data_IF_264719008427
#
_entry.id   IF_264719008427
#
_cell.length_a   1.000
_cell.length_b   1.000
_cell.length_c   1.000
_cell.angle_alpha   90.00
_cell.angle_beta   90.00
_cell.angle_gamma   90.00
#
_symmetry.space_group_name_H-M   'P 1'
#
loop_
_entity.id
_entity.type
_entity.pdbx_description
1 polymer ?
#
# COMPACT_ATOMS: atom_id res chain seq x y z
N UNK A 1 -7.50 4.04 -6.58
CA UNK A 1 -8.68 4.09 -6.28
C UNK A 1 -8.86 5.53 -5.71
N UNK A 2 -9.76 5.89 -5.20
CA UNK A 2 -9.80 6.99 -4.29
C UNK A 2 -9.20 6.40 -2.53
N UNK A 3 -9.34 7.67 -1.78
CA UNK A 3 -8.36 6.85 -0.40
C UNK A 3 -9.46 6.25 0.62
N UNK A 4 -10.84 6.12 0.46
CA UNK A 4 -11.75 5.54 0.82
C UNK A 4 -11.62 3.80 0.81
N UNK A 5 -11.62 3.86 -0.93
CA UNK A 5 -11.75 2.31 -1.71
C UNK A 5 -9.94 1.97 -1.28
N UNK A 6 -9.05 2.53 -0.64
CA UNK A 6 -7.77 1.78 -0.26
C UNK A 6 -7.64 1.62 0.65
N UNK A 7 -8.34 2.19 1.73
CA UNK A 7 -8.75 1.95 3.11
C UNK A 7 -9.77 0.74 3.33
N UNK A 8 -10.90 0.58 2.38
CA UNK A 8 -12.28 -0.62 2.62
C UNK A 8 -10.84 -2.17 1.88
N UNK A 9 -10.19 -1.82 0.89
CA UNK A 9 -9.16 -2.95 0.33
C UNK A 9 -8.29 -3.11 1.24
N UNK A 10 -7.47 -2.40 1.55
CA UNK A 10 -6.43 -2.74 2.98
C UNK A 10 -7.41 -3.49 4.08
N UNK A 11 -8.19 -2.98 4.31
CA UNK A 11 -8.92 -3.76 5.42
C UNK A 11 -9.42 -5.41 5.20
N UNK A 12 -9.95 -5.81 3.93
CA UNK A 12 -10.29 -7.12 3.71
C UNK A 12 -8.53 -7.74 3.44
N UNK A 13 -7.45 -7.14 2.75
CA UNK A 13 -5.97 -7.39 2.95
C UNK A 13 -5.93 -8.51 4.60
N UNK A 14 -6.62 -7.27 5.39
CA UNK A 14 -6.09 -7.49 6.71
C UNK A 14 -6.88 -8.75 7.05
N UNK A 15 -7.62 -8.57 7.05
CA UNK A 15 -8.91 -10.10 7.04
C UNK A 15 -8.50 -11.19 6.50
N UNK A 16 -8.35 -11.10 5.26
CA UNK A 16 -7.60 -12.45 5.03
C UNK A 16 -6.93 -13.08 5.05
N UNK A 17 -5.63 -12.26 5.72
CA UNK A 17 -4.38 -12.19 6.99
C UNK A 17 -4.17 -13.07 8.30
N UNK A 18 -5.85 -12.20 8.66
CA UNK A 18 -6.12 -12.78 9.97
C UNK A 18 -5.62 -11.87 10.94
N UNK A 19 -4.96 -10.15 10.58
CA UNK A 19 -4.27 -9.06 11.13
C UNK A 19 -5.60 -8.10 11.02
N UNK A 20 -5.17 -7.18 12.42
CA UNK A 20 -6.08 -6.11 12.85
C UNK A 20 -6.53 -5.30 11.80
N UNK A 21 -8.11 -5.35 11.71
CA UNK A 21 -8.01 -4.01 10.40
C UNK A 21 -7.62 -2.86 10.68
N UNK A 22 -7.57 -2.26 12.15
CA UNK A 22 -7.02 -1.02 12.51
C UNK A 22 -5.65 -0.59 11.70
N UNK A 23 -5.23 -1.22 11.07
CA UNK A 23 -4.06 -1.10 10.46
C UNK A 23 -4.26 -1.29 9.03
N UNK A 24 -5.88 -0.91 8.18
CA UNK A 24 -6.31 -0.08 7.34
C UNK A 24 -5.83 1.40 7.19
N UNK A 25 -5.29 1.99 8.20
CA UNK A 25 -5.57 3.59 8.03
C UNK A 25 -4.18 3.80 7.46
N UNK A 26 -3.03 2.34 7.13
CA UNK A 26 -1.95 2.82 6.70
C UNK A 26 -2.06 3.20 5.15
N UNK A 27 -2.77 2.62 4.37
CA UNK A 27 -3.49 2.49 3.15
C UNK A 27 -3.77 4.37 2.50
N UNK A 28 -4.14 5.12 3.40
CA UNK A 28 -3.84 6.81 3.07
C UNK A 28 -2.86 7.67 3.40
N UNK A 29 -1.54 6.57 3.90
CA UNK A 29 -0.38 7.07 3.91
C UNK A 29 0.55 7.93 2.45
N UNK A 30 0.05 7.95 1.44
CA UNK A 30 0.50 8.22 0.22
C UNK A 30 0.09 9.49 -0.03
N UNK A 31 -1.11 10.20 0.82
CA UNK A 31 -1.56 11.66 0.32
C UNK A 31 -0.24 12.31 1.02
N UNK A 32 0.35 11.99 1.37
CA UNK A 32 1.65 13.22 2.20
C UNK A 32 2.54 13.47 0.94
N UNK A 33 2.46 12.61 -0.49
CA UNK A 33 2.65 13.43 -1.41
C UNK A 33 2.65 14.68 -1.95
N UNK A 34 0.70 14.57 -1.92
CA UNK A 34 0.10 16.00 -2.40
C UNK A 34 1.27 17.02 -2.26
N UNK A 35 1.82 17.27 -0.80
CA UNK A 35 2.53 18.23 -0.82
C UNK A 35 4.05 17.84 -0.20
N UNK A 36 5.41 18.33 -0.99
CA UNK A 36 4.67 19.28 -2.52
C UNK A 36 4.50 18.89 -3.19
N UNK A 37 3.53 19.10 -4.22
CA UNK A 37 2.85 18.93 -5.60
C UNK A 37 3.90 18.60 -6.72
N UNK A 38 5.54 18.23 -6.87
CA UNK A 38 6.64 17.50 -7.58
C UNK A 38 6.84 16.46 -7.12
N UNK A 39 6.66 16.13 -5.84
CA UNK A 39 6.04 14.31 -4.78
C UNK A 39 4.63 13.66 -5.52
N UNK A 40 4.09 14.56 -5.99
CA UNK A 40 2.51 13.83 -6.22
C UNK A 40 2.93 11.89 -6.92
N UNK A 41 2.73 11.07 -6.26
CA UNK A 41 2.45 10.05 -6.56
C UNK A 41 4.03 9.38 -6.83
N UNK A 42 5.03 10.37 -7.02
CA UNK A 42 6.46 9.78 -7.40
C UNK A 42 7.02 9.62 -6.02
N UNK A 43 6.47 9.85 -4.84
CA UNK A 43 7.57 9.80 -3.48
C UNK A 43 7.00 8.03 -2.73
N UNK A 44 5.89 8.56 -2.05
CA UNK A 44 5.49 7.68 -0.98
C UNK A 44 5.10 6.17 -2.10
N UNK A 45 4.88 6.30 -3.20
CA UNK A 45 4.36 5.44 -3.89
C UNK A 45 5.45 4.35 -3.96
N UNK A 46 7.03 4.67 -3.74
CA UNK A 46 8.06 3.94 -3.42
C UNK A 46 8.30 2.93 -2.70
N UNK A 47 8.64 1.61 -3.40
CA UNK A 47 8.76 0.65 -1.83
C UNK A 47 10.06 1.42 -1.30
N UNK A 48 10.91 1.31 -1.43
CA UNK A 48 11.92 2.34 -0.59
C UNK A 48 11.59 3.13 0.60
N UNK A 49 10.73 4.02 0.13
CA UNK A 49 10.43 4.90 1.70
C UNK A 49 9.57 4.09 1.96
N UNK A 50 8.66 3.41 1.70
CA UNK A 50 7.45 2.68 2.38
C UNK A 50 7.61 1.87 4.03
N UNK A 51 8.72 1.71 4.38
CA UNK A 51 9.28 1.26 5.74
C UNK A 51 9.26 1.79 6.65
N UNK A 52 9.98 3.45 6.21
CA UNK A 52 10.06 4.52 7.01
C UNK A 52 9.40 5.04 7.35
N UNK A 53 7.85 5.30 6.55
CA UNK A 53 6.60 5.92 6.42
C UNK A 53 5.97 5.01 7.58
N UNK A 54 6.04 3.67 7.66
CA UNK A 54 5.21 2.92 7.82
C UNK A 54 5.62 2.87 9.58
N UNK A 55 6.94 3.24 9.68
CA UNK A 55 7.28 3.42 11.36
C UNK A 55 7.38 4.37 11.83
N UNK A 56 7.20 5.52 11.18
CA UNK A 56 6.76 6.97 11.75
C UNK A 56 5.45 7.06 11.74
N UNK A 57 4.64 6.17 10.91
CA UNK A 57 3.54 6.39 10.93
C UNK A 57 2.96 5.58 12.15
N UNK A 58 3.57 4.37 12.78
CA UNK A 58 3.34 3.81 13.50
C UNK A 58 3.51 4.75 14.89
N UNK A 59 4.37 4.90 14.84
CA UNK A 59 4.91 6.08 16.53
C UNK A 59 4.26 6.74 16.64
N UNK A 60 3.79 7.52 15.88
CA UNK A 60 3.14 8.74 15.49
C UNK A 60 1.25 8.11 16.35
N UNK A 61 1.16 7.42 15.45
CA UNK A 61 -0.23 6.54 15.79
C UNK A 61 -0.92 6.03 17.38
N UNK A 62 0.49 5.62 17.65
CA UNK A 62 0.86 4.97 18.80
C UNK A 62 0.98 5.32 19.68
N UNK A 63 0.63 7.37 20.09
CA UNK A 63 0.74 8.45 20.94
C UNK A 63 -0.65 8.27 21.69
N UNK A 64 -0.77 8.45 23.00
CA UNK A 64 -1.79 8.80 23.32
C UNK A 64 -2.90 10.05 22.92
N UNK A 65 -2.44 11.14 22.42
CA UNK A 65 -3.01 12.25 22.02
C UNK A 65 -3.52 11.60 20.55
N UNK A 66 -3.13 10.70 20.01
CA UNK A 66 -3.58 9.87 18.86
C UNK A 66 -5.02 9.16 19.46
N UNK A 67 -4.55 8.47 20.35
CA UNK A 67 -5.69 7.38 21.06
C UNK A 67 -6.93 8.32 21.29
N UNK A 68 -6.71 9.35 21.77
CA UNK A 68 -7.70 10.71 22.23
C UNK A 68 -8.63 10.92 21.80
N UNK A 69 -7.90 11.04 20.43
CA UNK A 69 -8.40 12.06 18.93
C UNK A 69 -8.08 13.55 19.36
N UNK A 70 -7.07 13.87 20.26
CA UNK A 70 -6.07 14.92 20.53
C UNK A 70 -5.91 15.57 19.76
N UNK A 71 -6.13 15.99 18.64
CA UNK A 71 -5.12 16.34 16.93
C UNK A 71 -4.33 17.91 17.41
N UNK A 72 -5.06 18.18 18.55
CA UNK A 72 -4.01 19.54 18.85
C UNK A 72 -2.93 19.30 19.54
N UNK A 73 -3.34 18.66 20.81
CA UNK A 73 -2.37 18.07 21.38
C UNK A 73 -1.11 17.52 20.95
N UNK A 74 -1.58 15.89 19.68
CA UNK A 74 -0.68 15.75 18.93
C UNK A 74 0.40 16.45 18.22
N UNK A 75 -0.01 17.65 17.58
CA UNK A 75 0.48 18.60 16.79
C UNK A 75 1.42 19.34 17.96
N UNK A 76 1.21 19.72 19.07
CA UNK A 76 1.81 20.30 20.05
C UNK A 76 3.15 19.30 20.03
N UNK A 77 2.85 17.77 20.87
CA UNK A 77 3.98 17.40 20.80
C UNK A 77 4.77 17.06 19.74
N UNK A 78 4.28 16.95 18.73
CA UNK A 78 5.08 16.78 17.11
C UNK A 78 6.08 17.69 16.70
N UNK A 79 5.63 19.31 17.14
CA UNK A 79 5.97 20.22 16.88
C UNK A 79 7.66 20.26 17.58
N UNK A 80 7.97 19.98 18.68
CA UNK A 80 9.63 20.10 18.86
C UNK A 80 9.86 18.53 17.86
N UNK A 81 9.47 17.87 17.69
CA UNK A 81 10.31 16.57 17.24
C UNK A 81 10.60 16.68 16.37
N UNK A 82 9.27 17.38 15.01
CA UNK A 82 9.45 17.91 13.58
C UNK A 82 10.96 18.90 13.61
N UNK A 83 10.99 19.80 14.56
CA UNK A 83 12.12 20.79 14.47
C UNK A 83 13.53 20.04 15.22
N UNK A 84 13.25 19.16 15.85
CA UNK A 84 14.96 18.28 16.14
C UNK A 84 15.38 18.06 14.74
N UNK A 85 13.85 16.57 14.18
CA UNK A 85 14.29 16.28 13.11
C UNK A 85 14.82 16.94 11.77
N UNK A 86 14.32 18.18 11.59
CA UNK A 86 14.84 18.94 10.27
C UNK A 86 16.13 19.64 10.25
N UNK A 87 16.67 19.70 12.09
CA UNK A 87 17.84 20.19 11.97
C UNK A 87 18.74 19.25 12.33
N UNK A 88 18.68 18.31 12.43
CA UNK A 88 19.31 17.01 12.45
C UNK A 88 19.45 16.64 10.56
N UNK A 89 18.64 16.75 9.87
CA UNK A 89 18.93 16.87 8.65
C UNK A 89 19.36 17.80 7.71
N UNK A 90 19.10 19.11 8.54
CA UNK A 90 20.09 20.16 7.73
C UNK A 90 21.55 19.87 8.49
N UNK A 91 21.63 19.22 9.29
CA UNK A 91 23.25 19.09 9.90
C UNK A 91 23.95 18.09 8.78
N UNK A 92 22.97 16.40 8.64
CA UNK A 92 23.43 16.03 7.74
C UNK A 92 23.75 16.21 6.23
N UNK A 93 23.22 17.29 6.07
CA UNK A 93 23.31 17.81 4.53
C UNK A 93 24.34 18.62 4.22
N UNK A 94 24.76 19.36 5.58
CA UNK A 94 25.87 19.81 5.18
C UNK A 94 26.99 19.48 5.99
N UNK A 95 27.20 18.31 6.35
CA UNK A 95 28.38 17.43 6.65
C UNK A 95 28.87 17.09 5.38
N UNK A 96 30.10 17.28 5.11
CA UNK A 96 30.83 16.62 4.30
C UNK A 96 31.05 15.00 3.99
N UNK A 97 31.02 14.63 4.69
CA UNK A 97 31.36 13.09 5.72
C UNK A 97 30.19 12.42 5.26
N UNK A 98 29.05 12.71 5.76
CA UNK A 98 27.83 11.93 5.64
C UNK A 98 27.71 11.34 4.53
N UNK A 99 27.26 9.97 3.99
CA UNK A 99 27.01 9.58 3.12
C UNK A 99 25.60 9.62 1.97
N UNK A 100 25.10 9.46 1.36
CA UNK A 100 24.06 9.54 0.27
C UNK A 100 22.55 9.28 1.69
N UNK A 101 23.01 7.59 1.92
CA UNK A 101 21.85 7.43 2.44
C UNK A 101 21.49 7.91 3.63
N UNK A 102 22.55 8.14 5.04
CA UNK A 102 22.59 8.96 5.84
C UNK A 102 21.65 10.20 5.60
N UNK A 103 22.08 11.11 4.89
CA UNK A 103 21.05 12.39 4.32
C UNK A 103 19.71 12.05 3.82
N UNK A 104 19.86 11.01 3.02
CA UNK A 104 18.13 10.87 2.61
C UNK A 104 17.31 10.19 3.60
N UNK A 105 17.44 9.35 4.57
CA UNK A 105 17.19 9.23 5.62
C UNK A 105 16.30 10.20 6.68
N UNK A 106 17.74 11.10 7.12
CA UNK A 106 17.66 12.09 8.17
C UNK A 106 16.52 12.99 7.57
N UNK A 107 16.63 13.11 5.68
CA UNK A 107 15.67 13.93 5.23
C UNK A 107 14.09 13.99 5.39
N UNK A 108 14.18 12.56 4.81
CA UNK A 108 13.05 11.32 4.78
C UNK A 108 11.85 11.51 5.52
N UNK A 109 13.27 11.00 7.42
CA UNK A 109 12.59 10.77 8.64
C UNK A 109 11.96 12.71 8.91
N UNK A 110 12.71 13.42 9.21
CA UNK A 110 11.84 14.78 9.25
C UNK A 110 10.62 15.14 8.06
N UNK A 111 10.81 15.16 6.92
CA UNK A 111 9.54 15.13 6.00
C UNK A 111 8.16 14.00 6.29
N UNK A 112 8.17 12.87 6.30
CA UNK A 112 6.94 12.13 6.70
C UNK A 112 6.78 12.33 8.50
N UNK A 113 7.48 12.35 9.28
CA UNK A 113 7.12 13.16 10.94
C UNK A 113 5.99 14.10 10.48
N UNK A 114 6.34 14.97 9.76
CA UNK A 114 5.91 16.01 9.70
C UNK A 114 4.45 16.37 9.16
N UNK A 115 4.31 15.48 7.66
CA UNK A 115 3.36 15.23 6.70
C UNK A 115 2.73 14.12 7.23
N UNK A 116 2.64 13.33 8.02
CA UNK A 116 1.43 12.10 8.63
C UNK A 116 1.37 13.17 10.29
N UNK A 117 1.64 14.13 10.76
CA UNK A 117 1.62 14.60 11.48
C UNK A 117 0.58 15.72 11.52
N UNK A 118 0.70 16.22 10.48
CA UNK A 118 -0.19 17.51 9.68
C UNK A 118 -1.52 16.50 9.19
N UNK A 119 -1.22 15.80 8.70
CA UNK A 119 -2.51 14.88 7.84
C UNK A 119 -3.52 13.70 8.37
N UNK A 120 -3.16 13.69 9.75
CA UNK A 120 -3.48 12.71 10.83
C UNK A 120 -4.98 12.82 10.99
N UNK A 121 -5.59 14.04 11.35
CA UNK A 121 -6.81 14.36 11.84
C UNK A 121 -7.67 14.21 10.40
N UNK A 122 -6.95 14.64 9.47
CA UNK A 122 -7.84 13.97 7.94
C UNK A 122 -8.23 12.28 8.05
N UNK A 123 -6.89 12.22 7.98
CA UNK A 123 -6.56 10.61 8.06
C UNK A 123 -7.71 9.71 8.29
N UNK A 124 -7.94 10.46 9.59
CA UNK A 124 -8.52 9.32 11.02
C UNK A 124 -10.41 10.24 11.05
N UNK A 125 -10.18 11.17 10.68
CA UNK A 125 -11.68 11.68 10.98
C UNK A 125 -12.45 11.85 9.96
N UNK A 126 -12.05 11.61 8.37
CA UNK A 126 -12.32 11.81 7.15
C UNK A 126 -12.78 10.76 6.53
N UNK A 127 -11.13 10.22 6.08
CA UNK A 127 -11.20 8.99 5.42
C UNK A 127 -11.36 7.65 5.96
N UNK A 128 -10.85 7.33 7.05
CA UNK A 128 -10.90 6.58 7.81
C UNK A 128 -12.61 6.31 8.73
N UNK A 129 -13.18 7.15 8.81
CA UNK A 129 -15.17 7.62 9.34
C UNK A 129 -15.98 7.03 7.97
N UNK A 130 -15.44 7.41 7.09
CA UNK A 130 -16.14 6.67 5.85
C UNK A 130 -15.86 5.17 5.56
N UNK A 131 -14.66 4.99 5.79
CA UNK A 131 -14.53 3.13 5.20
C UNK A 131 -15.31 2.61 6.61
N UNK A 132 -15.26 2.88 7.96
CA UNK A 132 -16.11 2.45 8.64
C UNK A 132 -17.52 2.21 8.62
N UNK A 133 -17.94 2.47 7.62
CA UNK A 133 -19.42 2.07 7.07
C UNK A 133 -19.50 0.46 6.51
N UNK A 134 -18.40 -0.21 6.34
CA UNK A 134 -17.66 -1.24 5.03
C UNK A 134 -17.15 -2.15 6.35
N UNK A 135 -16.40 -1.33 6.61
CA UNK A 135 -15.09 -2.21 7.63
C UNK A 135 -15.68 -2.76 8.77
N UNK A 136 -16.63 -1.74 9.56
CA UNK A 136 -17.18 -2.80 10.84
C UNK A 136 -16.19 -1.43 11.73
N UNK A 137 -16.75 -1.41 13.10
CA UNK A 137 -16.14 -0.17 14.02
C UNK A 137 -14.82 -0.94 14.49
N UNK A 138 -14.06 -2.34 14.63
CA UNK A 138 -13.42 -2.83 14.80
C UNK A 138 -11.68 -1.84 14.12
N UNK A 139 -12.06 -1.67 12.60
CA UNK A 139 -11.47 -0.79 12.06
C UNK A 139 -11.31 0.72 12.53
N UNK A 140 -11.69 1.02 13.98
CA UNK A 140 -11.33 2.58 14.36
C UNK A 140 -10.03 2.47 15.25
N UNK A 141 -10.23 1.26 15.54
CA UNK A 141 -8.99 0.57 16.78
C UNK A 141 -7.81 0.72 15.91
N UNK A 142 -7.29 1.99 15.99
CA UNK A 142 -5.54 1.96 15.26
C UNK A 142 -4.38 0.86 15.70
N UNK A 143 -4.08 0.32 14.93
CA UNK A 143 -2.97 -0.62 15.28
C UNK A 143 -1.92 -0.27 14.91
N UNK A 144 -0.54 -0.57 15.83
CA UNK A 144 0.56 -0.09 15.70
C UNK A 144 1.74 -1.37 15.26
N UNK A 145 0.60 -2.62 14.69
CA UNK A 145 1.16 -3.50 13.75
C UNK A 145 1.89 -3.35 12.94
N UNK A 146 3.59 -3.61 12.79
CA UNK A 146 4.35 -3.02 11.71
C UNK A 146 3.89 -3.92 10.42
N UNK A 147 3.53 -5.36 10.74
CA UNK A 147 3.74 -6.29 9.10
C UNK A 147 2.06 -5.66 8.67
N UNK A 148 0.99 -5.78 9.57
CA UNK A 148 0.07 -5.02 9.51
C UNK A 148 -0.31 -3.86 8.48
N UNK A 149 0.60 -2.80 9.17
CA UNK A 149 0.78 -1.53 8.50
C UNK A 149 1.55 -1.73 7.13
N UNK A 150 2.81 -2.64 7.20
CA UNK A 150 3.28 -2.38 5.89
C UNK A 150 2.13 -3.47 4.78
N UNK A 151 1.36 -4.08 5.13
CA UNK A 151 0.48 -4.90 4.52
C UNK A 151 -0.62 -3.96 4.00
N UNK A 152 -1.22 -3.02 4.57
CA UNK A 152 -2.06 -1.80 4.43
C UNK A 152 -1.63 -1.06 3.26
N UNK A 153 -0.25 -0.38 3.67
CA UNK A 153 0.27 0.97 2.53
C UNK A 153 0.74 -0.23 1.69
N UNK A 154 0.85 -1.29 1.41
CA UNK A 154 1.78 -2.20 0.03
C UNK A 154 0.33 -2.06 -1.13
N UNK A 155 -0.70 -2.71 0.00
CA UNK A 155 -2.06 -3.00 -0.42
C UNK A 155 -2.38 -1.43 -1.39
N UNK A 156 -2.02 -0.61 -0.72
CA UNK A 156 -2.49 0.47 -1.85
C UNK A 156 -1.60 1.02 -2.84
N UNK A 157 -0.47 0.45 -2.95
CA UNK A 157 0.11 1.07 -4.19
C UNK A 157 0.19 0.04 -5.11
N UNK A 158 -0.30 -1.50 -4.74
CA UNK A 158 -0.89 -2.58 -5.63
C UNK A 158 -1.85 -2.22 -6.32
N UNK A 159 -2.84 -1.75 -5.40
CA UNK A 159 -4.03 -1.14 -6.16
C UNK A 159 -4.45 0.34 -6.98
N UNK A 160 -3.50 1.10 -6.50
CA UNK A 160 -3.57 2.29 -7.51
C UNK A 160 -3.14 2.07 -8.76
N UNK A 161 -2.41 0.63 -9.21
CA UNK A 161 -1.84 0.58 -10.77
C UNK A 161 -3.44 0.23 -11.43
N UNK A 162 -4.78 0.03 -10.65
CA UNK A 162 -5.77 0.11 -11.39
C UNK A 162 -6.68 1.24 -12.02
N UNK A 163 -6.21 2.85 -11.26
CA UNK A 163 -6.41 3.89 -11.97
C UNK A 163 -4.96 4.53 -12.83
N UNK A 164 -3.74 4.65 -12.08
CA UNK A 164 -2.58 5.12 -12.13
C UNK A 164 -1.29 4.79 -12.85
N UNK A 165 -0.79 4.46 -13.57
CA UNK A 165 1.06 4.15 -13.91
C UNK A 165 1.33 4.64 -12.65
N UNK A 166 2.61 3.85 -12.07
CA UNK A 166 2.69 3.92 -11.04
C UNK A 166 4.39 3.34 -11.06
N UNK A 167 5.35 4.41 -10.28
CA UNK A 167 6.81 4.46 -10.62
C UNK A 167 7.00 3.69 -8.87
N UNK A 168 7.00 2.36 -8.81
CA UNK A 168 7.13 1.95 -7.29
C UNK A 168 8.44 1.14 -7.41
N UNK A 169 9.53 1.45 -7.99
CA UNK A 169 10.70 0.74 -8.36
C UNK A 169 11.95 1.18 -7.92
N UNK A 170 11.33 2.88 -8.28
CA UNK A 170 12.68 3.90 -8.30
C UNK A 170 13.37 3.97 -6.76
N UNK A 171 14.55 4.29 -6.49
CA UNK A 171 15.61 4.10 -7.96
C UNK A 171 16.22 2.95 -8.78
N UNK A 172 15.90 1.93 -8.14
CA UNK A 172 16.37 0.27 -8.10
C UNK A 172 16.19 0.15 -10.04
N UNK A 173 14.60 1.09 -11.13
CA UNK A 173 14.21 0.64 -12.16
C UNK A 173 13.28 2.23 -12.05
N UNK A 174 13.85 2.79 -13.53
CA UNK A 174 12.48 3.78 -13.87
C UNK A 174 11.01 3.32 -14.45
N UNK A 175 10.38 1.91 -14.40
CA UNK A 175 9.71 1.51 -14.87
C UNK A 175 8.36 1.60 -14.13
N UNK A 176 7.24 1.80 -14.90
CA UNK A 176 5.79 1.82 -14.38
C UNK A 176 5.26 0.93 -14.02
N UNK A 177 4.52 0.26 -13.18
CA UNK A 177 3.54 -0.73 -12.95
C UNK A 177 1.97 -0.09 -13.40
N UNK A 178 1.25 -0.96 -14.31
CA UNK A 178 -0.06 -0.17 -14.67
C UNK A 178 -0.83 -1.69 -14.76
N UNK A 179 -1.89 -1.78 -15.31
CA UNK A 179 -3.01 -2.41 -15.74
C UNK A 179 -3.10 -2.11 -17.24
N UNK A 180 -1.85 -2.07 -17.46
CA UNK A 180 -2.28 -1.42 -19.27
C UNK A 180 -3.09 -2.21 -20.00
N UNK A 181 -2.91 -3.52 -20.09
CA UNK A 181 -4.61 -4.53 -20.31
C UNK A 181 -5.92 -3.87 -20.06
N UNK A 182 -5.71 -3.58 -19.12
CA UNK A 182 -7.33 -3.04 -18.52
C UNK A 182 -7.60 -1.62 -19.43
N UNK A 183 -6.41 -0.49 -19.04
CA UNK A 183 -6.73 0.37 -19.67
C UNK A 183 -7.04 0.46 -21.34
N UNK A 184 -6.54 -0.76 -22.11
CA UNK A 184 -6.70 -1.06 -23.36
C UNK A 184 -8.27 -1.30 -23.80
N UNK A 185 -8.78 -2.18 -23.01
CA UNK A 185 -9.87 -2.99 -22.63
C UNK A 185 -11.20 -1.90 -22.29
N UNK A 186 -11.09 -1.12 -21.67
CA UNK A 186 -12.52 0.15 -21.05
C UNK A 186 -12.48 1.55 -22.10
N UNK A 187 -13.53 2.22 -22.06
CA UNK A 187 -13.31 3.73 -22.50
C UNK A 187 -12.67 4.37 -21.49
N UNK A 188 -10.95 4.21 -21.78
CA UNK A 188 -10.32 4.62 -20.85
C UNK A 188 -10.85 6.75 -20.55
N UNK A 189 -10.87 6.85 -21.22
CA UNK A 189 -11.55 8.80 -21.39
C UNK A 189 -12.63 8.52 -20.38
N UNK A 190 -13.48 7.74 -20.06
CA UNK A 190 -15.07 7.77 -19.34
C UNK A 190 -14.30 7.45 -18.09
N UNK A 191 -13.83 5.91 -18.19
CA UNK A 191 -13.00 5.56 -16.79
C UNK A 191 -12.19 6.72 -16.02
N UNK A 192 -11.44 7.65 -16.49
CA UNK A 192 -11.07 8.23 -15.58
C UNK A 192 -11.48 9.56 -15.43
N UNK A 193 -12.55 10.19 -16.35
CA UNK A 193 -13.74 11.08 -15.73
C UNK A 193 -14.73 10.48 -14.58
N UNK A 194 -15.06 9.42 -14.91
CA UNK A 194 -16.22 9.39 -13.97
C UNK A 194 -16.42 8.23 -12.88
N UNK A 195 -15.29 7.24 -12.84
CA UNK A 195 -14.64 6.56 -11.96
C UNK A 195 -14.78 6.80 -10.42
N UNK A 196 -14.04 8.16 -10.23
CA UNK A 196 -14.44 8.68 -8.52
C UNK A 196 -15.71 9.21 -8.15
N UNK A 197 -16.54 9.17 -9.26
CA UNK A 197 -18.16 9.94 -9.27
C UNK A 197 -18.52 9.17 -8.17
N UNK A 198 -19.29 9.95 -6.79
CA UNK A 198 -19.84 9.29 -5.95
C UNK A 198 -20.91 7.85 -6.02
N UNK A 199 -21.74 8.48 -7.42
CA UNK A 199 -22.78 7.12 -7.69
C UNK A 199 -21.92 5.78 -8.63
N UNK A 200 -20.93 5.88 -8.96
CA UNK A 200 -19.89 4.69 -9.40
C UNK A 200 -19.01 4.22 -8.35
N UNK A 201 -18.57 4.98 -7.70
CA UNK A 201 -16.94 4.53 -6.42
C UNK A 201 -17.80 3.85 -5.57
N UNK A 202 -19.12 4.20 -4.65
CA UNK A 202 -19.45 3.34 -3.51
C UNK A 202 -20.11 2.40 -4.12
N UNK A 203 -20.78 1.98 -5.40
CA UNK A 203 -21.33 0.60 -5.34
C UNK A 203 -19.90 -0.15 -5.52
N UNK A 204 -19.37 0.20 -6.56
CA UNK A 204 -18.29 -0.51 -7.25
C UNK A 204 -17.43 -0.83 -5.63
N UNK A 205 -16.89 -0.02 -4.92
CA UNK A 205 -16.10 -0.31 -3.32
C UNK A 205 -17.00 -1.39 -2.52
N UNK A 206 -18.15 -0.99 -2.82
CA UNK A 206 -19.54 -2.06 -1.64
C UNK A 206 -19.27 -3.78 -2.60
N UNK A 207 -19.08 -3.79 -3.87
CA UNK A 207 -19.05 -5.00 -4.87
C UNK A 207 -17.84 -5.98 -4.70
N UNK A 208 -16.70 -4.62 -5.01
CA UNK A 208 -15.65 -5.29 -4.54
C UNK A 208 -15.31 -6.23 -2.82
N UNK A 209 -15.73 -5.33 -2.17
CA UNK A 209 -15.57 -5.62 -0.81
C UNK A 209 -16.94 -7.13 -0.47
N UNK A 210 -17.92 -7.35 -0.95
CA UNK A 210 -18.62 -8.14 -0.75
C UNK A 210 -18.11 -9.39 -1.88
N UNK A 211 -17.67 -9.43 -2.54
CA UNK A 211 -16.98 -10.54 -3.80
C UNK A 211 -16.42 -11.71 -3.09
N UNK A 212 -16.59 -12.91 -3.47
CA UNK A 212 -16.46 -14.17 -2.88
C UNK A 212 -15.08 -14.55 -3.13
N UNK A 213 -14.03 -13.67 -4.10
CA UNK A 213 -12.76 -13.69 -3.97
C UNK A 213 -11.99 -13.69 -3.27
N UNK A 214 -12.36 -13.14 -1.99
CA UNK A 214 -11.60 -13.05 -0.58
C UNK A 214 -11.60 -14.30 0.01
N UNK A 215 -12.65 -15.02 -0.18
CA UNK A 215 -12.75 -16.29 0.26
C UNK A 215 -12.75 -17.41 -0.18
N UNK A 216 -12.12 -17.21 -1.91
CA UNK A 216 -11.90 -18.33 -2.62
C UNK A 216 -10.56 -19.11 -1.90
N UNK A 217 -10.93 -20.44 -2.00
CA UNK A 217 -10.03 -21.59 -1.70
C UNK A 217 -9.09 -21.50 -2.94
N UNK A 218 -7.79 -21.32 -3.35
CA UNK A 218 -6.95 -21.53 -4.06
C UNK A 218 -6.88 -22.97 -4.32
N UNK A 219 -6.91 -23.55 -5.88
CA UNK A 219 -6.13 -24.68 -6.25
C UNK A 219 -4.81 -24.37 -6.33
N UNK A 220 -4.08 -25.28 -5.76
CA UNK A 220 -2.80 -26.27 -5.65
C UNK A 220 -2.21 -26.42 -7.04
N UNK A 221 -2.83 -26.65 -8.04
CA UNK A 221 -2.30 -26.95 -9.24
C UNK A 221 -2.66 -25.93 -10.35
N UNK A 222 -2.23 -25.37 -11.23
CA UNK A 222 -2.24 -25.14 -12.74
C UNK A 222 -1.23 -24.03 -13.22
N UNK A 223 0.35 -24.28 -13.43
CA UNK A 223 1.48 -24.00 -14.05
C UNK A 223 2.52 -24.35 -13.13
N UNK A 224 3.72 -25.45 -13.60
CA UNK A 224 4.70 -25.65 -13.43
C UNK A 224 5.22 -24.42 -13.91
N UNK A 225 6.11 -24.12 -12.71
CA UNK A 225 6.90 -23.12 -12.67
C UNK A 225 8.30 -24.08 -13.16
N UNK A 226 9.19 -23.35 -14.65
CA UNK A 226 10.09 -24.02 -14.73
C UNK A 226 10.72 -24.58 -14.19
N UNK A 227 11.31 -24.17 -12.62
CA UNK A 227 12.21 -24.38 -11.86
C UNK A 227 11.79 -25.60 -10.96
N UNK A 228 11.05 -26.72 -11.78
CA UNK A 228 10.69 -27.76 -10.48
C UNK A 228 10.41 -27.38 -9.19
N UNK A 229 9.95 -27.08 -8.40
CA UNK A 229 9.51 -26.99 -7.40
C UNK A 229 8.19 -27.68 -6.76
N UNK A 230 8.10 -28.49 -5.59
CA UNK A 230 7.39 -29.45 -5.48
C UNK A 230 5.97 -28.43 -5.36
N UNK A 231 4.82 -29.66 -5.77
CA UNK A 231 3.21 -28.85 -5.39
C UNK A 231 2.83 -28.79 -4.39
N UNK A 232 2.22 -27.47 -4.51
CA UNK A 232 1.84 -26.62 -2.95
C UNK A 232 0.86 -27.97 -2.70
N UNK A 233 0.89 -28.06 -1.25
CA UNK A 233 0.02 -28.89 -0.48
C UNK A 233 -1.35 -28.35 -0.75
N UNK A 234 -2.56 -29.48 0.00
CA UNK A 234 -4.06 -28.97 -0.36
C UNK A 234 -4.08 -27.86 -0.32
N UNK A 235 -5.31 -27.24 -1.00
CA UNK A 235 -6.22 -26.07 -1.31
C UNK A 235 -6.17 -25.52 0.07
N UNK A 236 -5.50 -24.81 0.46
CA UNK A 236 -5.87 -23.80 1.63
C UNK A 236 -6.56 -22.42 1.13
N UNK A 237 -7.58 -22.11 1.39
CA UNK A 237 -8.23 -20.72 1.49
C UNK A 237 -7.37 -19.88 2.92
N UNK A 238 -7.84 -19.07 3.48
CA UNK A 238 -7.20 -17.84 4.38
C UNK A 238 -7.45 -18.65 5.31
N UNK A 239 -6.56 -18.26 6.57
CA UNK A 239 -5.42 -16.93 6.50
C UNK A 239 -4.47 -17.44 5.69
N UNK A 240 -4.00 -16.00 4.25
CA UNK A 240 -2.68 -15.74 3.76
C UNK A 240 -1.78 -15.47 5.02
N UNK A 241 -0.37 -16.06 4.40
CA UNK A 241 0.83 -15.35 5.06
C UNK A 241 0.64 -13.93 4.56
N UNK A 242 0.53 -12.81 5.61
CA UNK A 242 0.93 -11.62 5.26
C UNK A 242 2.35 -11.36 4.84
N UNK A 243 3.37 -11.58 5.04
CA UNK A 243 4.26 -11.70 4.38
C UNK A 243 4.26 -12.11 2.90
N UNK A 244 3.96 -13.38 2.56
CA UNK A 244 3.92 -13.74 1.78
C UNK A 244 3.08 -12.92 0.60
N UNK A 245 2.11 -12.15 1.11
CA UNK A 245 1.35 -11.69 0.45
C UNK A 245 1.92 -9.83 0.24
N UNK A 246 2.25 -9.75 0.79
CA UNK A 246 3.34 -8.35 0.56
C UNK A 246 4.57 -8.76 -0.85
N UNK A 247 4.98 -9.98 -0.77
CA UNK A 247 5.47 -10.34 -1.72
C UNK A 247 5.40 -10.10 -2.93
N UNK A 248 3.84 -10.75 -3.26
CA UNK A 248 3.09 -11.56 -3.99
C UNK A 248 2.48 -10.36 -4.73
N UNK A 249 2.32 -9.13 -4.02
CA UNK A 249 2.01 -8.01 -4.71
C UNK A 249 3.01 -6.76 -4.96
N UNK A 250 4.21 -7.26 -4.50
CA UNK A 250 5.48 -6.76 -5.06
C UNK A 250 5.81 -7.80 -6.21
N UNK A 251 5.63 -8.98 -6.56
CA UNK A 251 5.80 -9.68 -7.75
C UNK A 251 5.25 -9.38 -8.66
N UNK A 252 3.37 -9.12 -8.19
CA UNK A 252 2.58 -8.50 -9.24
C UNK A 252 3.37 -7.22 -9.75
N UNK A 253 3.48 -6.54 -8.65
CA UNK A 253 3.84 -4.90 -9.60
C UNK A 253 5.05 -4.81 -10.39
N UNK A 254 5.76 -5.91 -10.28
CA UNK A 254 6.77 -6.10 -10.92
C UNK A 254 6.54 -6.44 -12.56
N UNK A 255 5.46 -7.95 -12.43
CA UNK A 255 4.78 -8.52 -13.91
C UNK A 255 3.80 -7.33 -14.51
N UNK A 256 3.50 -5.67 -13.69
CA UNK A 256 2.66 -5.00 -14.02
C UNK A 256 3.79 -3.68 -14.61
N UNK A 257 5.11 -3.71 -14.47
CA UNK A 257 5.85 -3.01 -15.27
C UNK A 257 6.39 -3.52 -16.73
N UNK A 258 6.36 -2.77 -17.68
CA UNK A 258 6.89 -3.38 -18.83
C UNK A 258 8.63 -3.46 -18.84
N UNK A 259 9.29 -4.14 -18.75
CA UNK A 259 10.80 -4.35 -19.35
C UNK A 259 11.69 -4.03 -18.15
N UNK A 260 11.23 -4.18 -16.83
CA UNK A 260 11.83 -4.05 -15.74
C UNK A 260 12.68 -5.56 -15.50
N UNK A 261 13.56 -5.20 -14.92
CA UNK A 261 14.40 -6.26 -14.58
C UNK A 261 13.72 -7.47 -13.65
N UNK A 262 13.81 -8.79 -13.74
CA UNK A 262 13.67 -9.48 -12.13
C UNK A 262 14.48 -9.54 -11.03
N UNK A 263 15.67 -8.99 -11.26
CA UNK A 263 16.69 -8.91 -10.37
C UNK A 263 16.22 -7.38 -9.55
N UNK A 264 15.92 -6.13 -10.29
CA UNK A 264 15.34 -4.85 -9.23
C UNK A 264 14.25 -5.38 -8.78
N UNK A 265 13.09 -6.38 -9.16
CA UNK A 265 12.15 -7.08 -8.57
C UNK A 265 12.92 -7.94 -7.21
N UNK A 266 13.48 -8.81 -7.61
CA UNK A 266 13.82 -9.35 -6.27
C UNK A 266 14.68 -8.36 -5.49
N UNK A 267 15.20 -7.50 -5.26
CA UNK A 267 16.00 -6.68 -4.47
C UNK A 267 15.26 -6.11 -3.45
N UNK A 268 14.24 -5.18 -4.57
CA UNK A 268 13.05 -4.42 -4.09
C UNK A 268 12.10 -5.73 -2.96
N UNK A 269 12.06 -6.74 -2.93
CA UNK A 269 11.23 -7.68 -2.17
C UNK A 269 12.58 -8.13 -1.48
N UNK A 270 13.58 -8.07 -1.71
CA UNK A 270 14.66 -8.59 0.07
C UNK A 270 15.06 -7.28 0.95
N UNK A 271 14.87 -6.17 0.62
CA UNK A 271 15.20 -4.97 0.80
C UNK A 271 13.74 -4.80 1.60
N UNK A 272 12.35 -4.61 1.08
CA UNK A 272 11.76 -4.35 2.07
C UNK A 272 11.36 -5.78 3.31
N UNK A 273 11.12 -6.87 2.72
CA UNK A 273 10.99 -7.82 3.56
C UNK A 273 12.16 -7.95 4.79
N UNK A 274 13.77 -7.50 4.53
CA UNK A 274 14.15 -7.31 5.53
C UNK A 274 13.77 -6.63 6.70
N UNK A 275 12.86 -4.90 6.19
CA UNK A 275 12.84 -4.11 7.33
C UNK A 275 11.78 -4.62 8.58
N UNK A 276 11.26 -5.69 7.89
CA UNK A 276 9.89 -6.52 8.84
C UNK A 276 11.18 -7.51 9.50
N UNK A 277 11.90 -7.72 9.51
CA UNK A 277 13.17 -8.43 10.62
C UNK A 277 12.97 -10.17 9.16
N UNK A 278 12.52 -9.98 8.36
CA UNK A 278 12.01 -11.27 7.62
C UNK A 278 13.62 -11.71 6.74
N UNK A 279 14.18 -12.59 7.22
CA UNK A 279 15.59 -12.43 6.78
C UNK A 279 16.17 -13.87 6.13
N UNK A 280 14.19 -14.72 5.76
CA UNK A 280 14.18 -15.51 4.57
C UNK A 280 13.14 -15.49 3.78
N UNK A 281 13.46 -15.63 2.47
CA UNK A 281 12.56 -15.28 1.52
C UNK A 281 11.32 -16.41 1.90
N UNK A 282 9.96 -15.93 1.84
CA UNK A 282 8.66 -16.70 2.25
C UNK A 282 8.44 -17.00 0.76
N UNK A 283 7.89 -18.27 0.92
CA UNK A 283 7.31 -18.74 -1.27
C UNK A 283 5.87 -17.66 -0.60
N UNK A 284 5.57 -17.82 -1.87
CA UNK A 284 4.36 -16.39 -2.42
C UNK A 284 3.20 -17.57 -3.40
N UNK A 285 3.47 -18.40 -3.94
CA UNK A 285 2.68 -18.81 -5.22
C UNK A 285 1.18 -18.92 -5.09
N UNK A 286 1.33 -18.93 -3.88
CA UNK A 286 -0.55 -19.64 -3.15
C UNK A 286 -1.20 -17.71 -3.05
N UNK A 287 -0.67 -16.72 -2.55
CA UNK A 287 -0.51 -15.45 -2.43
C UNK A 287 -0.76 -14.39 -4.03
N UNK A 288 0.20 -15.22 -4.75
CA UNK A 288 0.39 -14.42 -5.99
C UNK A 288 -0.98 -14.93 -6.99
N UNK A 289 -0.92 -16.01 -6.67
CA UNK A 289 -2.65 -16.44 -7.46
C UNK A 289 -3.81 -15.82 -6.86
N UNK A 290 -3.34 -15.65 -5.31
CA UNK A 290 -5.01 -14.78 -4.96
C UNK A 290 -5.07 -13.36 -5.35
N UNK A 291 -3.96 -12.71 -5.81
CA UNK A 291 -3.59 -11.45 -6.23
C UNK A 291 -3.94 -11.28 -7.67
N UNK A 292 -3.41 -12.65 -8.34
CA UNK A 292 -4.45 -12.52 -10.10
C UNK A 292 -5.53 -12.92 -9.80
N UNK A 293 -6.37 -13.75 -8.88
CA UNK A 293 -8.16 -13.93 -9.01
C UNK A 293 -8.55 -12.54 -8.79
N UNK A 294 -7.68 -11.71 -7.92
CA UNK A 294 -8.67 -10.50 -7.12
C UNK A 294 -8.33 -9.34 -7.94
N UNK A 295 -7.15 -9.25 -8.98
CA UNK A 295 -7.16 -8.18 -10.08
C UNK A 295 -7.95 -8.63 -10.87
N UNK A 296 -8.41 -9.38 -11.19
CA UNK A 296 -9.41 -10.53 -12.59
C UNK A 296 -10.67 -9.79 -12.38
N UNK A 297 -11.11 -10.31 -10.91
CA UNK A 297 -12.39 -9.66 -10.36
C UNK A 297 -12.54 -8.20 -10.42
N UNK A 298 -11.33 -7.06 -9.94
CA UNK A 298 -11.61 -6.01 -10.43
C UNK A 298 -11.69 -5.34 -11.17
N UNK A 299 -10.81 -6.13 -12.41
CA UNK A 299 -10.91 -5.96 -13.82
C UNK A 299 -12.31 -5.95 -14.13
N UNK A 300 -12.63 -7.00 -14.11
CA UNK A 300 -14.20 -7.13 -14.83
C UNK A 300 -15.12 -6.47 -14.43
N UNK A 301 -15.07 -5.88 -13.14
CA UNK A 301 -15.91 -4.71 -12.90
C UNK A 301 -15.80 -3.59 -13.60
N UNK A 302 -14.60 -2.89 -13.55
CA UNK A 302 -13.95 -1.93 -13.85
C UNK A 302 -14.68 -2.21 -15.76
N UNK A 303 -14.60 -2.93 -16.37
CA UNK A 303 -14.75 -3.66 -17.60
C UNK A 303 -16.58 -3.29 -17.85
N UNK A 304 -17.34 -3.69 -17.06
CA UNK A 304 -18.63 -3.84 -16.67
C UNK A 304 -18.81 -2.06 -17.11
N UNK A 305 -18.21 -1.57 -15.52
CA UNK A 305 -18.52 0.24 -15.92
C UNK A 305 -18.32 0.65 -17.28
N UNK A 306 -17.18 0.43 -17.55
CA UNK A 306 -16.57 1.17 -18.86
C UNK A 306 -16.46 0.37 -20.05
N UNK A 307 -17.08 0.15 -20.75
CA UNK A 307 -17.24 -1.12 -22.01
C UNK A 307 -16.69 -0.20 -22.60
N UNK A 308 -15.70 -0.88 -23.55
CA UNK A 308 -15.10 -0.19 -24.82
C UNK A 308 -16.26 -0.27 -26.29
N UNK A 309 -16.69 1.05 -26.70
CA UNK A 309 -17.59 0.66 -27.53
C UNK A 309 -16.69 0.60 -29.14
#
# INVERSE_FOLDING_TARGET
MDWETHIVLAGKMLEVCALPKGAAIYAVLPVVDIEPVHYHRQYAHLLANQPLMVEVAADLFGTPECGARDFAALRRRMAPVVADLEAAAAAAQADPAASYFERLEARNRAYFTRRIAEEAERFITVELAGALEILGPEAAAISTDRLAASLSLASHTYFDTFNNPVGVFIPLAANYSAHWDLFGSVDYLEYKASFYHPDVIRPFRRAVHGSDVWGRAIPAAGEADSGGRDPLGPQAGPPYDAAALIKAMIQRLGALAPGISPGSVELAIRNFLATLGLKRIVPADRELRFCRALEAEIAARIRALFPRN
#
